data_IF_862096107443
#
_entry.id   IF_862096107443
#
_cell.length_a   1.000
_cell.length_b   1.000
_cell.length_c   1.000
_cell.angle_alpha   90.00
_cell.angle_beta   90.00
_cell.angle_gamma   90.00
#
_symmetry.space_group_name_H-M   'P 1'
#
loop_
_entity.id
_entity.type
_entity.pdbx_description
1 polymer ?
#
# COMPACT_ATOMS: atom_id res chain seq x y z
N UNK A 1 1.75 17.43 -12.61
CA UNK A 1 0.97 15.47 -12.03
C UNK A 1 2.07 14.95 -12.67
N UNK A 2 2.58 13.99 -12.13
CA UNK A 2 3.36 12.97 -12.76
C UNK A 2 2.54 12.19 -13.27
N UNK A 3 2.69 12.44 -14.89
CA UNK A 3 1.91 11.16 -15.63
C UNK A 3 2.59 9.75 -15.62
N UNK A 4 1.54 8.95 -15.53
CA UNK A 4 1.76 7.39 -15.04
C UNK A 4 1.60 7.12 -16.52
N UNK A 5 2.95 6.30 -16.84
CA UNK A 5 2.49 5.57 -18.30
C UNK A 5 2.25 3.66 -18.38
N UNK A 6 1.23 3.84 -18.63
CA UNK A 6 1.00 2.01 -18.46
C UNK A 6 2.11 1.42 -18.90
N UNK A 7 2.55 0.57 -17.96
CA UNK A 7 3.60 -0.35 -18.03
C UNK A 7 3.28 -1.93 -19.28
N UNK A 8 3.91 -2.43 -19.85
CA UNK A 8 3.37 -3.18 -20.83
C UNK A 8 3.03 -4.67 -20.67
N UNK A 9 2.64 -5.02 -19.24
CA UNK A 9 2.45 -6.47 -18.74
C UNK A 9 1.25 -6.45 -17.64
N UNK A 10 0.29 -6.94 -17.64
CA UNK A 10 -1.10 -7.15 -16.69
C UNK A 10 -1.06 -8.51 -16.07
N UNK A 11 -1.33 -8.53 -14.93
CA UNK A 11 -1.29 -9.75 -14.50
C UNK A 11 -2.62 -10.39 -14.61
N UNK A 12 -2.65 -11.70 -14.67
CA UNK A 12 -3.89 -12.22 -14.73
C UNK A 12 -4.40 -12.74 -13.76
N UNK A 13 -5.32 -12.82 -12.47
CA UNK A 13 -5.88 -13.44 -11.73
C UNK A 13 -7.45 -13.51 -11.29
N UNK A 14 -7.91 -14.56 -10.52
CA UNK A 14 -9.42 -14.79 -10.15
C UNK A 14 -9.42 -14.55 -8.85
N UNK A 15 -10.84 -13.77 -8.60
CA UNK A 15 -10.83 -13.58 -7.46
C UNK A 15 -11.13 -14.55 -6.34
N UNK A 16 -10.43 -14.54 -5.24
CA UNK A 16 -9.79 -15.36 -4.02
C UNK A 16 -8.37 -15.64 -4.38
N UNK A 17 -7.38 -15.40 -5.16
CA UNK A 17 -6.67 -15.86 -5.62
C UNK A 17 -5.62 -14.71 -4.41
N UNK A 18 -4.90 -15.68 -3.75
CA UNK A 18 -3.66 -15.03 -2.90
C UNK A 18 -2.25 -14.38 -3.81
N UNK A 19 -2.62 -13.13 -3.38
CA UNK A 19 -1.54 -12.11 -4.33
C UNK A 19 -0.45 -11.48 -3.14
N UNK A 20 0.98 -11.86 -3.83
CA UNK A 20 2.03 -11.56 -2.64
C UNK A 20 3.30 -10.31 -3.58
N UNK A 21 3.07 -9.35 -2.63
CA UNK A 21 4.14 -8.77 -3.12
C UNK A 21 5.18 -8.76 -2.00
N UNK A 22 6.47 -8.14 -2.66
CA UNK A 22 8.16 -9.07 -2.77
C UNK A 22 8.69 -7.14 -2.15
N UNK A 23 8.75 -6.31 -1.50
CA UNK A 23 9.39 -5.44 -1.00
C UNK A 23 11.04 -5.42 -1.03
N UNK A 24 11.69 -5.04 -1.82
CA UNK A 24 13.26 -4.93 -1.31
C UNK A 24 14.27 -3.46 -1.19
N UNK A 25 15.17 -3.29 -1.07
CA UNK A 25 15.50 -1.90 -0.48
C UNK A 25 16.66 -1.46 -2.20
N UNK A 26 17.81 -2.18 -1.74
CA UNK A 26 18.76 -1.69 -2.88
C UNK A 26 18.69 -3.19 -3.82
N UNK A 27 18.75 -4.66 -2.90
CA UNK A 27 18.84 -5.61 -4.24
C UNK A 27 17.43 -6.95 -3.57
N UNK A 28 17.17 -8.07 -4.19
CA UNK A 28 16.48 -8.48 -3.53
C UNK A 28 16.44 -8.88 -2.50
N UNK A 29 15.78 -9.57 -1.31
CA UNK A 29 15.73 -10.10 0.11
C UNK A 29 16.99 -9.50 0.60
N UNK A 30 17.22 -8.67 0.62
CA UNK A 30 18.19 -7.36 1.59
C UNK A 30 17.40 -6.84 2.83
N UNK A 31 18.03 -6.03 3.20
CA UNK A 31 17.33 -5.12 4.61
C UNK A 31 16.03 -4.93 4.36
N UNK A 32 15.51 -4.99 3.31
CA UNK A 32 14.10 -4.68 3.02
C UNK A 32 13.47 -2.76 2.83
N UNK A 33 13.68 -2.47 4.19
CA UNK A 33 13.62 -1.12 4.55
C UNK A 33 14.49 -0.59 5.86
N UNK A 34 15.10 0.55 5.88
CA UNK A 34 15.56 0.60 7.32
C UNK A 34 14.88 0.30 8.78
N UNK A 35 15.11 -0.31 9.51
CA UNK A 35 14.21 -0.21 10.93
C UNK A 35 13.53 0.63 11.87
N UNK A 36 14.57 1.90 11.28
CA UNK A 36 13.71 3.63 11.53
C UNK A 36 12.56 3.61 10.88
N UNK A 37 11.93 2.78 9.99
CA UNK A 37 11.39 3.75 8.97
C UNK A 37 9.57 2.88 9.81
N UNK A 38 9.38 2.69 10.60
CA UNK A 38 8.12 2.47 11.38
C UNK A 38 6.71 3.04 10.98
N UNK A 39 6.06 2.27 10.61
CA UNK A 39 4.58 2.62 10.21
C UNK A 39 3.85 1.43 9.34
N UNK A 40 2.12 1.75 9.12
CA UNK A 40 1.63 1.13 8.34
C UNK A 40 1.90 0.40 7.36
N UNK A 41 1.35 -1.05 6.98
CA UNK A 41 0.82 -1.26 5.66
C UNK A 41 -0.30 -1.38 4.51
N UNK A 42 -0.28 -0.74 3.78
CA UNK A 42 -1.62 -0.78 3.37
C UNK A 42 -1.95 -1.12 2.05
N UNK A 43 -2.71 -1.92 1.30
CA UNK A 43 -3.20 -1.92 0.02
C UNK A 43 -4.52 -1.29 -0.58
N UNK A 44 -4.04 -0.47 -1.57
CA UNK A 44 -5.97 -0.35 -2.29
C UNK A 44 -5.92 -0.93 -4.16
N UNK A 45 -7.36 -0.69 -4.30
CA UNK A 45 -7.47 -1.44 -5.92
C UNK A 45 -8.68 -0.15 -6.66
N UNK A 46 -8.77 0.06 -7.38
CA UNK A 46 -8.95 1.14 -8.33
C UNK A 46 -9.01 0.21 -9.90
N UNK A 47 -10.28 0.62 -10.24
CA UNK A 47 -10.09 0.37 -11.48
C UNK A 47 -9.03 0.75 -12.70
N UNK A 48 -8.98 0.19 -13.88
CA UNK A 48 -7.88 0.82 -14.71
C UNK A 48 -8.27 2.47 -15.65
N UNK A 49 -10.00 1.95 -16.06
CA UNK A 49 -10.42 2.81 -16.87
C UNK A 49 -10.44 4.47 -15.87
N UNK A 50 -9.99 4.47 -14.79
CA UNK A 50 -9.47 6.09 -13.90
C UNK A 50 -8.48 6.58 -14.02
N UNK A 51 -7.29 5.28 -14.33
CA UNK A 51 -5.98 5.73 -14.37
C UNK A 51 -5.50 6.48 -13.13
N UNK A 52 -6.32 5.88 -11.92
CA UNK A 52 -5.99 6.56 -10.78
C UNK A 52 -6.42 7.78 -10.04
N UNK A 53 -7.61 8.59 -11.06
CA UNK A 53 -7.53 9.63 -10.70
C UNK A 53 -8.87 9.17 -9.57
N UNK A 54 -9.27 10.83 -9.41
CA UNK A 54 -10.63 10.97 -8.51
C UNK A 54 -11.04 10.32 -7.20
N UNK A 55 -11.90 10.21 -6.49
CA UNK A 55 -12.13 9.33 -5.58
C UNK A 55 -12.25 7.51 -6.01
N UNK A 56 -11.95 6.66 -6.40
CA UNK A 56 -11.54 6.16 -7.13
C UNK A 56 -11.14 4.30 -6.09
N UNK A 57 -10.05 4.56 -5.46
CA UNK A 57 -9.36 3.77 -4.52
C UNK A 57 -10.06 3.46 -3.45
N UNK A 58 -9.86 2.00 -3.12
CA UNK A 58 -10.98 1.20 -1.76
C UNK A 58 -9.47 0.43 -1.46
N UNK A 59 -9.71 0.45 0.10
CA UNK A 59 -8.73 -0.38 0.92
C UNK A 59 -9.02 -1.62 1.23
N UNK A 60 -7.90 -2.62 0.47
CA UNK A 60 -8.09 -3.83 0.71
C UNK A 60 -7.65 -4.45 1.99
N UNK A 61 -6.58 -3.75 2.38
CA UNK A 61 -5.68 -4.40 3.84
C UNK A 61 -5.33 -2.96 4.60
N UNK A 62 -5.01 -3.37 5.91
CA UNK A 62 -4.20 -2.31 6.75
C UNK A 62 -3.55 -3.15 7.95
N UNK A 63 -2.69 -2.95 8.04
CA UNK A 63 -1.56 -3.49 8.68
C UNK A 63 -0.54 -2.48 9.49
N UNK A 64 -1.22 -2.18 11.02
CA UNK A 64 -0.44 -1.35 11.85
C UNK A 64 1.11 -1.61 12.50
N UNK A 65 1.76 -1.18 12.29
CA UNK A 65 3.49 -1.47 12.10
C UNK A 65 3.71 -2.75 11.54
N UNK A 66 2.93 -2.29 10.01
CA UNK A 66 3.64 -2.99 9.38
C UNK A 66 5.13 -3.21 8.64
N UNK A 67 5.85 -2.61 9.10
CA UNK A 67 7.41 -2.52 8.34
C UNK A 67 8.16 -3.72 9.52
N UNK A 68 7.99 -3.48 10.61
CA UNK A 68 8.90 -4.37 11.47
C UNK A 68 7.97 -6.16 11.32
N UNK A 69 7.36 -6.41 10.75
CA UNK A 69 6.39 -7.39 10.30
C UNK A 69 7.12 -7.64 9.12
N UNK A 70 7.35 -6.80 8.17
CA UNK A 70 7.79 -6.85 6.60
C UNK A 70 9.12 -7.42 6.68
N UNK A 71 9.86 -6.72 7.61
CA UNK A 71 11.45 -7.03 7.48
C UNK A 71 11.58 -8.27 8.23
N UNK A 72 10.96 -8.90 9.25
CA UNK A 72 10.62 -9.79 9.41
C UNK A 72 10.17 -11.13 8.47
N UNK A 73 9.37 -10.60 6.98
CA UNK A 73 8.62 -11.53 6.54
C UNK A 73 9.63 -11.04 5.06
N UNK A 74 10.69 -10.76 5.03
CA UNK A 74 11.65 -10.95 4.00
C UNK A 74 10.90 -9.69 2.62
N UNK A 75 10.14 -8.61 3.33
CA UNK A 75 9.81 -7.91 2.49
C UNK A 75 8.09 -8.63 1.74
N UNK A 76 8.05 -9.92 2.55
CA UNK A 76 6.22 -9.95 1.98
C UNK A 76 4.86 -9.69 2.69
N UNK A 77 4.13 -9.11 1.86
CA UNK A 77 2.81 -9.13 1.72
C UNK A 77 2.03 -9.34 1.12
N UNK A 78 0.75 -10.14 1.72
CA UNK A 78 -0.28 -10.88 0.93
C UNK A 78 -1.88 -10.22 0.86
N UNK A 79 -2.34 -10.12 -0.45
CA UNK A 79 -3.76 -9.66 -0.27
C UNK A 79 -4.65 -10.97 -1.36
N UNK A 80 -6.01 -11.29 -0.48
CA UNK A 80 -6.60 -12.07 -1.48
C UNK A 80 -7.26 -11.60 -2.65
N UNK A 81 -7.78 -11.49 -3.53
CA UNK A 81 -8.42 -10.70 -4.70
C UNK A 81 -9.66 -10.73 -4.35
N UNK A 82 -10.62 -10.22 -4.03
CA UNK A 82 -12.09 -9.59 -3.64
C UNK A 82 -12.60 -10.23 -4.62
N UNK A 83 -13.85 -10.44 -4.54
CA UNK A 83 -14.83 -10.88 -5.34
C UNK A 83 -15.68 -9.94 -5.74
N UNK A 84 -14.73 -9.01 -6.91
CA UNK A 84 -14.97 -8.00 -8.02
C UNK A 84 -15.50 -8.36 -9.28
N UNK A 85 -16.67 -7.44 -10.08
CA UNK A 85 -16.38 -8.12 -11.27
C UNK A 85 -15.04 -8.67 -12.14
N UNK A 86 -15.18 -9.21 -13.45
CA UNK A 86 -14.31 -9.31 -14.08
C UNK A 86 -13.81 -8.21 -14.80
N UNK A 87 -12.65 -7.51 -15.06
CA UNK A 87 -11.90 -6.59 -15.48
C UNK A 87 -10.67 -5.96 -15.40
N UNK A 88 -10.15 -4.93 -15.93
CA UNK A 88 -8.90 -4.40 -16.12
C UNK A 88 -8.76 -3.25 -14.38
N UNK A 89 -8.26 -3.94 -13.64
CA UNK A 89 -8.06 -2.84 -12.41
C UNK A 89 -6.87 -2.57 -11.87
N UNK A 90 -6.47 -1.45 -11.43
CA UNK A 90 -4.85 -1.21 -11.04
C UNK A 90 -5.17 -1.58 -9.62
N UNK A 91 -4.75 -2.45 -9.39
CA UNK A 91 -4.12 -2.46 -7.94
C UNK A 91 -2.81 -1.76 -7.38
N UNK A 92 -3.00 -0.76 -6.67
CA UNK A 92 -1.94 0.17 -6.33
C UNK A 92 -1.50 -0.83 -4.73
N UNK A 93 -0.57 -1.46 -4.62
CA UNK A 93 0.12 -1.16 -3.51
C UNK A 93 0.62 0.05 -3.02
N UNK A 94 -0.01 0.26 -2.40
CA UNK A 94 0.10 1.15 -1.36
C UNK A 94 1.27 0.05 -0.47
N UNK A 95 2.22 0.73 -0.48
CA UNK A 95 3.46 0.50 0.28
C UNK A 95 2.71 0.20 1.65
N UNK A 96 3.12 -0.47 2.45
CA UNK A 96 3.89 -0.22 3.29
C UNK A 96 4.35 1.88 3.36
N UNK A 97 3.36 1.86 4.13
CA UNK A 97 3.67 3.30 4.66
C UNK A 97 4.23 2.62 5.94
N UNK A 98 5.72 2.55 5.47
CA UNK A 98 7.19 3.72 6.08
C UNK A 98 6.42 4.83 6.33
N UNK A 99 5.29 5.14 6.86
CA UNK A 99 5.36 6.69 7.02
C UNK A 99 6.56 6.68 7.98
N UNK A 100 7.51 7.13 7.86
CA UNK A 100 8.75 6.99 8.29
C UNK A 100 8.13 8.05 9.33
N UNK A 101 7.84 8.04 10.42
CA UNK A 101 6.89 8.43 11.66
C UNK A 101 8.19 9.10 12.75
N UNK A 102 9.87 8.30 12.09
CA UNK A 102 10.95 9.19 13.04
C UNK A 102 10.50 10.98 12.91
N UNK A 103 10.54 11.57 11.72
CA UNK A 103 10.18 12.74 11.64
C UNK A 103 9.09 13.70 11.21
N UNK A 104 7.71 12.40 11.42
CA UNK A 104 6.37 12.92 11.01
C UNK A 104 5.94 13.82 12.41
N UNK A 105 7.01 14.01 13.36
CA UNK A 105 6.35 14.98 14.50
C UNK A 105 6.34 16.27 14.27
N UNK A 106 6.82 16.89 13.04
CA UNK A 106 6.46 17.81 11.59
C UNK A 106 5.87 17.29 10.50
N UNK A 107 5.68 18.67 10.17
CA UNK A 107 4.71 18.79 8.40
C UNK A 107 5.92 19.04 7.37
N UNK A 108 5.58 18.54 6.75
CA UNK A 108 6.88 19.13 5.54
C UNK A 108 6.53 20.14 5.22
N UNK A 109 4.97 21.05 5.32
CA UNK A 109 5.27 22.04 4.75
C UNK A 109 5.69 23.02 6.12
N UNK A 110 5.93 22.84 7.15
CA UNK A 110 6.96 23.30 8.03
C UNK A 110 8.31 23.44 7.96
N UNK A 111 8.57 22.00 7.82
CA UNK A 111 10.00 22.27 7.42
C UNK A 111 10.49 20.74 6.48
N UNK A 112 11.02 21.35 5.07
CA UNK A 112 11.34 20.37 3.92
C UNK A 112 11.90 19.01 4.73
N UNK A 113 12.94 19.23 5.50
CA UNK A 113 13.95 18.19 6.40
C UNK A 113 12.78 17.28 6.57
N UNK A 114 11.52 17.33 7.10
CA UNK A 114 10.75 16.65 7.72
C UNK A 114 9.43 16.18 7.30
N UNK A 115 8.50 15.36 7.64
CA UNK A 115 7.15 15.06 7.23
C UNK A 115 7.22 13.43 7.30
N UNK A 116 5.92 13.13 6.68
CA UNK A 116 5.49 11.41 6.73
C UNK A 116 6.16 11.18 5.31
N UNK A 117 6.82 10.11 5.22
CA UNK A 117 7.39 9.41 3.96
C UNK A 117 6.07 8.21 3.30
N UNK A 118 6.22 8.59 2.13
CA UNK A 118 5.77 7.35 1.30
C UNK A 118 5.69 6.69 0.28
N UNK A 119 6.36 5.36 0.57
CA UNK A 119 6.62 4.30 -0.14
C UNK A 119 5.90 4.06 -1.66
N UNK A 120 5.33 4.57 -2.83
CA UNK A 120 3.80 4.20 -3.30
C UNK A 120 4.49 2.97 -4.08
N UNK A 121 3.83 1.89 -4.87
CA UNK A 121 4.38 1.83 -6.11
C UNK A 121 2.67 1.11 -6.59
N UNK A 122 2.48 0.86 -7.99
CA UNK A 122 1.21 0.40 -8.23
C UNK A 122 1.32 -0.64 -9.58
N UNK A 123 0.51 -1.63 -9.64
CA UNK A 123 0.51 -3.17 -10.51
C UNK A 123 -0.51 -2.87 -11.10
N UNK A 124 -0.46 -3.37 -12.30
CA UNK A 124 -1.97 -3.84 -13.66
C UNK A 124 -2.13 -5.28 -13.24
N UNK A 125 -3.51 -5.68 -12.24
CA UNK A 125 -4.16 -6.57 -13.10
C UNK A 125 -5.49 -6.99 -13.52
N UNK A 126 -5.80 -8.02 -13.94
CA UNK A 126 -7.07 -8.31 -14.92
C UNK A 126 -7.49 -9.36 -14.39
N UNK A 127 -8.52 -9.23 -13.12
CA UNK A 127 -9.60 -10.27 -12.91
C UNK A 127 -9.93 -10.44 -13.89
N UNK A 128 -10.36 -11.72 -14.16
CA UNK A 128 -10.65 -13.43 -14.79
C UNK A 128 -11.79 -14.10 -14.80
N UNK A 129 -12.29 -13.99 -13.36
CA UNK A 129 -13.60 -14.63 -12.70
C UNK A 129 -14.46 -13.54 -12.49
N UNK A 130 -15.98 -13.38 -12.53
CA UNK A 130 -16.85 -12.80 -12.20
C UNK A 130 -17.39 -12.74 -10.85
N UNK A 131 -16.91 -12.09 -10.26
CA UNK A 131 -17.72 -11.59 -8.89
C UNK A 131 -18.83 -10.27 -8.97
N UNK A 132 -19.40 -10.18 -7.65
CA UNK A 132 -20.51 -9.69 -7.79
C UNK A 132 -20.47 -8.42 -6.24
N UNK A 133 -19.02 -8.07 -6.10
CA UNK A 133 -18.70 -6.84 -4.77
C UNK A 133 -18.44 -6.21 -5.92
N UNK A 134 -18.94 -4.78 -6.34
CA UNK A 134 -18.91 -3.41 -6.60
C UNK A 134 -17.79 -2.96 -5.84
N UNK A 135 -16.68 -2.05 -6.57
CA UNK A 135 -15.65 -1.41 -5.72
C UNK A 135 -16.00 -0.24 -5.31
N UNK A 136 -17.00 0.26 -3.97
CA UNK A 136 -17.48 1.48 -3.72
C UNK A 136 -16.95 2.97 -4.24
N UNK A 137 -15.47 3.32 -4.22
CA UNK A 137 -14.81 4.27 -4.11
C UNK A 137 -14.87 4.84 -2.61
N UNK A 138 -14.46 6.22 -2.78
CA UNK A 138 -14.10 7.23 -1.69
C UNK A 138 -13.12 7.43 -1.64
N UNK A 139 -11.98 7.56 -1.86
CA UNK A 139 -10.36 7.81 -1.54
C UNK A 139 -9.77 7.94 -2.92
N UNK A 140 -9.18 9.22 -2.44
CA UNK A 140 -8.26 9.87 -4.08
C UNK A 140 -6.98 9.94 -3.57
N UNK A 141 -5.88 10.06 -4.44
CA UNK A 141 -4.79 9.93 -4.17
C UNK A 141 -4.03 10.97 -5.20
N UNK A 142 -3.83 11.95 -5.21
CA UNK A 142 -3.90 13.26 -4.09
C UNK A 142 -5.38 13.47 -3.63
N UNK A 143 -5.48 13.67 -1.98
CA UNK A 143 -6.84 14.33 -2.03
C UNK A 143 -7.03 13.82 -0.27
N UNK A 144 -7.14 12.28 -0.32
CA UNK A 144 -7.46 11.73 1.50
C UNK A 144 -6.75 12.46 2.04
N UNK A 145 -5.56 12.25 1.94
CA UNK A 145 -4.39 12.68 2.99
C UNK A 145 -4.14 14.14 3.00
N UNK A 146 -4.58 14.78 3.99
CA UNK A 146 -3.74 16.00 4.36
C UNK A 146 -3.41 16.06 5.58
N UNK A 147 -2.60 17.11 5.65
CA UNK A 147 -2.10 17.36 7.44
C UNK A 147 -3.10 17.24 8.42
N UNK A 148 -4.11 17.27 8.95
CA UNK A 148 -4.84 17.02 9.90
C UNK A 148 -5.55 15.16 9.98
N UNK A 149 -5.09 14.94 8.48
CA UNK A 149 -5.11 13.42 8.87
C UNK A 149 -4.45 12.41 9.66
N UNK A 150 -5.32 11.70 10.58
CA UNK A 150 -5.09 10.71 11.56
C UNK A 150 -3.76 10.10 11.27
N UNK A 151 -2.26 9.82 11.84
CA UNK A 151 -1.44 9.19 11.32
C UNK A 151 -0.47 10.20 10.13
N UNK A 152 -1.01 11.26 9.88
CA UNK A 152 -0.10 12.02 8.91
C UNK A 152 1.29 12.76 9.83
N UNK A 153 0.49 13.37 10.39
CA UNK A 153 1.79 14.49 11.92
C UNK A 153 1.17 13.77 12.92
N UNK A 154 2.17 12.69 13.33
CA UNK A 154 2.47 11.99 14.61
C UNK A 154 3.60 12.01 15.29
N UNK A 155 3.78 11.60 16.16
CA UNK A 155 5.04 11.52 17.24
C UNK A 155 4.99 9.81 17.76
N UNK A 156 5.67 9.17 16.91
CA UNK A 156 5.23 7.52 17.73
C UNK A 156 6.03 7.58 18.76
N UNK A 157 7.41 8.34 19.18
CA UNK A 157 8.42 8.26 20.54
C UNK A 157 7.36 9.14 21.59
N UNK A 158 6.75 9.74 21.01
CA UNK A 158 5.96 10.60 22.07
C UNK A 158 4.94 9.47 23.18
N UNK A 159 4.09 10.38 23.82
CA UNK A 159 3.37 9.29 24.96
C UNK A 159 2.38 9.19 24.44
N UNK A 160 1.64 9.41 23.10
CA UNK A 160 0.66 8.33 22.55
C UNK A 160 1.30 7.81 21.29
N UNK A 161 2.03 7.43 21.31
CA UNK A 161 3.21 6.37 20.81
C UNK A 161 2.30 5.16 20.05
N UNK A 162 1.51 4.69 20.95
CA UNK A 162 0.51 3.35 21.42
C UNK A 162 -0.79 3.52 20.69
N UNK A 163 -1.27 4.61 20.44
CA UNK A 163 -2.48 4.81 19.81
C UNK A 163 -2.72 5.41 18.32
N UNK A 164 -1.42 5.07 17.45
CA UNK A 164 -1.20 5.58 16.31
C UNK A 164 -2.43 4.58 15.61
N UNK A 165 -3.04 5.37 14.67
CA UNK A 165 -4.21 5.25 13.86
C UNK A 165 -3.70 5.21 12.24
N UNK A 166 -3.39 3.94 11.56
CA UNK A 166 -3.19 4.66 10.02
C UNK A 166 -3.88 5.29 9.47
N UNK A 167 -3.93 5.90 8.34
CA UNK A 167 -4.66 7.11 7.69
C UNK A 167 -5.51 6.85 6.53
N UNK A 168 -6.13 7.16 6.38
CA UNK A 168 -7.53 6.54 5.23
C UNK A 168 -8.69 5.78 5.37
N UNK A 169 -9.74 5.69 4.86
CA UNK A 169 -10.58 5.23 5.29
C UNK A 169 -10.66 3.48 6.23
N UNK A 170 -11.81 2.84 6.69
CA UNK A 170 -11.41 1.76 7.00
C UNK A 170 -11.03 0.84 5.37
N UNK A 171 -10.78 -0.77 5.86
CA UNK A 171 -10.87 -1.65 5.36
C UNK A 171 -12.47 -1.76 4.13
N UNK A 172 -12.48 -2.03 2.99
CA UNK A 172 -13.50 -2.23 2.97
C UNK A 172 -14.24 -3.12 3.03
N UNK A 173 -15.69 -3.49 3.67
CA UNK A 173 -16.16 -5.00 4.27
C UNK A 173 -15.69 -6.45 3.30
N UNK A 174 -15.78 -5.95 1.90
CA UNK A 174 -15.87 -7.34 1.15
C UNK A 174 -14.87 -7.46 0.78
N UNK A 175 -13.35 -6.55 1.08
CA UNK A 175 -12.06 -6.71 1.06
C UNK A 175 -11.55 -8.53 1.71
N UNK A 176 -11.14 -9.35 0.43
CA UNK A 176 -10.87 -10.56 1.11
C UNK A 176 -9.37 -10.12 1.80
N UNK A 177 -8.94 -11.38 3.37
CA UNK A 177 -8.05 -11.31 4.13
C UNK A 177 -6.78 -10.94 3.37
N UNK A 178 -5.90 -10.02 4.17
CA UNK A 178 -4.54 -9.99 3.41
C UNK A 178 -3.93 -10.59 5.06
N UNK A 179 -2.36 -10.21 4.96
CA UNK A 179 -1.83 -10.59 5.96
C UNK A 179 0.21 -10.05 5.49
N UNK A 180 0.99 -10.21 6.44
CA UNK A 180 2.40 -9.71 6.46
C UNK A 180 2.72 -11.31 7.02
N UNK A 181 3.75 -11.74 6.10
CA UNK A 181 4.28 -13.06 6.41
C UNK A 181 4.66 -13.83 5.27
N UNK A 182 6.03 -14.37 5.39
CA UNK A 182 6.88 -15.02 3.98
C UNK A 182 6.43 -16.15 4.10
N UNK A 183 6.14 -16.49 2.71
CA UNK A 183 5.52 -17.46 2.10
C UNK A 183 6.36 -18.58 1.04
N UNK A 184 7.47 -18.38 1.08
CA UNK A 184 8.85 -18.77 0.95
C UNK A 184 9.28 -18.03 -0.59
N UNK A 185 9.72 -18.85 -0.98
CA UNK A 185 10.76 -18.50 -1.96
C UNK A 185 10.53 -19.06 -3.96
N UNK A 186 9.65 -20.03 -3.70
CA UNK A 186 8.95 -20.93 -4.35
C UNK A 186 7.62 -20.62 -4.70
N UNK A 187 6.46 -19.87 -4.66
CA UNK A 187 4.97 -19.51 -4.68
C UNK A 187 5.05 -18.78 -6.65
N UNK A 188 4.30 -19.18 -7.10
CA UNK A 188 4.76 -19.22 -8.32
C UNK A 188 3.86 -17.45 -9.12
N UNK A 189 3.47 -16.67 -8.45
CA UNK A 189 3.14 -15.16 -8.48
C UNK A 189 3.38 -14.41 -7.57
N UNK A 190 4.43 -13.87 -7.52
CA UNK A 190 5.62 -12.89 -7.05
C UNK A 190 5.74 -11.85 -7.87
N UNK A 191 5.07 -10.29 -7.48
CA UNK A 191 5.84 -9.42 -7.73
C UNK A 191 6.48 -8.56 -7.29
N UNK A 192 8.02 -8.04 -7.40
CA UNK A 192 9.13 -7.43 -6.99
C UNK A 192 9.26 -5.98 -6.92
N UNK A 193 9.09 -5.27 -5.85
CA UNK A 193 9.08 -4.07 -5.51
C UNK A 193 10.14 -2.98 -4.90
N UNK A 194 10.45 -2.37 -5.67
CA UNK A 194 11.55 -1.33 -4.85
C UNK A 194 11.27 -0.63 -3.80
N UNK A 195 11.65 -0.49 -2.11
CA UNK A 195 11.14 0.32 -1.23
C UNK A 195 12.05 1.74 -1.83
N UNK A 196 12.04 2.72 -2.11
CA UNK A 196 12.63 3.97 -2.08
C UNK A 196 12.30 4.57 -3.62
N UNK A 197 11.38 4.10 -4.62
CA UNK A 197 11.06 5.22 -5.53
C UNK A 197 10.10 6.33 -4.37
N UNK A 198 10.87 7.37 -4.20
CA UNK A 198 9.75 8.18 -3.39
C UNK A 198 8.90 9.16 -4.29
N UNK A 199 7.73 9.29 -3.50
CA UNK A 199 6.68 9.88 -4.24
C UNK A 199 6.67 11.34 -2.71
N UNK A 200 7.46 12.03 -2.20
CA UNK A 200 7.43 13.06 -1.86
C UNK A 200 5.85 13.64 -2.73
N UNK A 201 4.66 13.71 -1.29
CA UNK A 201 3.56 15.02 -1.69
C UNK A 201 3.72 15.89 -1.83
#
# INVERSE_FOLDING_TARGET
MRSYTAVGKTLSVKAGDKFTFEWYHNTRNDDIIATSHKGPAQVYIAPTSSNGNGAVWNKLFSGSWGVDRLISSHGQHSINIPNIPAGDDLLRPTSIHSTNLKIADALYTQNPARGVQMYMSCLQVKVTSNGNQNLPGGTSFPGTYNDNTPGIHFNIYGPNGATYKAPGPDVWNSAARGSIGQIGCSSSRWIILRSGADIAL
#
